data_IF_226903255682
#
_entry.id   IF_226903255682
#
_cell.length_a   1.000
_cell.length_b   1.000
_cell.length_c   1.000
_cell.angle_alpha   90.00
_cell.angle_beta   90.00
_cell.angle_gamma   90.00
#
_symmetry.space_group_name_H-M   'P 1'
#
loop_
_entity.id
_entity.type
_entity.pdbx_description
1 polymer ?
#
# COMPACT_ATOMS: atom_id res chain seq x y z
N UNK A 1 6.14 -24.23 8.33
CA UNK A 1 4.29 -24.02 7.97
C UNK A 1 4.26 -23.45 6.74
N UNK A 2 3.84 -23.67 5.64
CA UNK A 2 3.09 -22.90 4.82
C UNK A 2 2.03 -21.71 4.62
N UNK A 3 2.19 -20.59 4.76
CA UNK A 3 1.56 -19.89 4.64
C UNK A 3 0.01 -19.78 3.80
N UNK A 4 -0.86 -19.83 4.45
CA UNK A 4 -2.19 -20.38 3.83
C UNK A 4 -2.52 -18.86 2.49
N UNK A 5 -2.69 -19.00 1.23
CA UNK A 5 -2.77 -17.44 1.29
C UNK A 5 -4.50 -17.87 0.81
N UNK A 6 -5.06 -16.44 1.34
CA UNK A 6 -6.27 -15.80 1.32
C UNK A 6 -6.78 -16.11 -0.24
N UNK A 7 -7.94 -15.95 -0.45
CA UNK A 7 -8.86 -15.29 -1.82
C UNK A 7 -8.52 -14.21 -1.94
N UNK A 8 -7.88 -13.91 -3.25
CA UNK A 8 -7.22 -12.58 -3.66
C UNK A 8 -7.94 -12.41 -5.32
N UNK A 9 -7.75 -10.47 -5.67
CA UNK A 9 -8.18 -10.57 -6.73
C UNK A 9 -6.83 -9.33 -7.24
N UNK A 10 -7.17 -10.00 -8.55
CA UNK A 10 -5.77 -9.19 -9.27
C UNK A 10 -6.66 -8.14 -10.11
N UNK A 11 -6.02 -7.12 -10.01
CA UNK A 11 -6.53 -6.05 -10.84
C UNK A 11 -5.74 -5.85 -12.10
N UNK A 12 -6.22 -6.08 -13.33
CA UNK A 12 -4.97 -5.43 -14.65
C UNK A 12 -5.12 -4.37 -15.25
N UNK A 13 -4.56 -3.98 -15.34
CA UNK A 13 -4.50 -2.36 -15.93
C UNK A 13 -3.88 -2.32 -17.01
N UNK A 14 -3.45 -3.39 -17.83
CA UNK A 14 -3.20 -3.23 -19.08
C UNK A 14 -1.22 -3.76 -19.46
N UNK A 15 -1.11 -3.92 -20.71
CA UNK A 15 0.64 -4.22 -20.60
C UNK A 15 1.28 -4.65 -19.48
N UNK A 16 0.93 -5.23 -18.76
CA UNK A 16 1.45 -6.25 -17.64
C UNK A 16 1.48 -5.00 -16.31
N UNK A 17 1.17 -4.50 -16.46
CA UNK A 17 0.41 -3.24 -15.23
C UNK A 17 -0.68 -3.96 -14.22
N UNK A 18 -0.23 -4.13 -13.10
CA UNK A 18 -1.90 -4.74 -12.20
C UNK A 18 -1.29 -4.52 -11.08
N UNK A 19 -1.98 -5.07 -10.10
CA UNK A 19 -1.84 -5.35 -8.70
C UNK A 19 -2.61 -6.52 -8.08
N UNK A 20 -2.75 -6.77 -7.09
CA UNK A 20 -3.12 -7.94 -6.18
C UNK A 20 -3.63 -7.30 -4.76
N UNK A 21 -4.77 -7.58 -4.81
CA UNK A 21 -6.14 -7.11 -3.39
C UNK A 21 -6.25 -8.29 -2.70
N UNK A 22 -6.04 -8.24 -1.57
CA UNK A 22 -6.22 -9.36 -0.52
C UNK A 22 -6.89 -8.62 0.94
N UNK A 23 -7.87 -9.75 1.85
CA UNK A 23 -8.52 -9.16 3.02
C UNK A 23 -7.79 -10.38 3.81
N UNK A 24 -6.81 -9.35 4.85
CA UNK A 24 -6.11 -9.85 6.03
C UNK A 24 -6.83 -9.93 7.46
N UNK A 25 -6.67 -11.24 7.77
CA UNK A 25 -7.13 -11.10 9.31
C UNK A 25 -6.67 -10.42 10.38
N UNK A 26 -7.51 -10.25 11.18
CA UNK A 26 -6.89 -9.35 12.76
C UNK A 26 -5.70 -10.18 13.43
N UNK A 27 -5.45 -11.55 13.01
CA UNK A 27 -4.34 -12.53 13.47
C UNK A 27 -3.06 -12.40 12.93
N UNK A 28 -2.83 -11.74 11.87
CA UNK A 28 -2.09 -12.10 10.90
C UNK A 28 -1.36 -10.38 10.69
N UNK A 29 -2.41 -9.23 11.36
CA UNK A 29 -2.02 -8.22 11.58
C UNK A 29 -1.69 -7.57 13.10
N UNK A 30 -1.81 -8.53 13.78
CA UNK A 30 -1.64 -8.35 15.65
C UNK A 30 -0.38 -7.61 15.45
N UNK A 31 0.89 -8.42 15.01
CA UNK A 31 2.24 -7.58 15.37
C UNK A 31 2.52 -6.19 15.27
N UNK A 32 1.62 -5.79 13.78
CA UNK A 32 1.72 -4.67 12.78
C UNK A 32 0.75 -3.22 13.63
N UNK A 33 0.07 -4.21 14.21
CA UNK A 33 -1.39 -3.01 15.16
C UNK A 33 -0.53 -2.89 16.36
N UNK A 34 -0.20 -3.87 16.80
CA UNK A 34 0.46 -4.00 18.23
C UNK A 34 1.53 -2.45 18.24
N UNK A 35 2.14 -2.61 17.33
CA UNK A 35 3.53 -1.93 16.85
C UNK A 35 2.83 0.03 16.87
N UNK A 36 2.04 -0.13 15.89
CA UNK A 36 1.66 1.34 15.71
C UNK A 36 1.13 1.66 16.74
N UNK A 37 0.39 0.88 17.67
CA UNK A 37 -0.21 1.54 19.29
C UNK A 37 0.81 1.82 19.90
N UNK A 38 2.03 1.26 20.07
CA UNK A 38 2.90 1.52 20.47
C UNK A 38 3.69 2.98 20.20
N UNK A 39 3.72 3.41 19.03
CA UNK A 39 3.91 4.72 18.05
C UNK A 39 2.80 5.53 18.49
N UNK A 40 1.72 5.26 18.10
CA UNK A 40 0.46 6.62 18.78
C UNK A 40 0.59 6.83 19.90
N UNK A 41 1.12 6.41 20.91
CA UNK A 41 1.14 6.63 22.28
C UNK A 41 2.52 7.58 22.68
N UNK A 42 3.41 7.04 21.48
CA UNK A 42 4.73 8.22 21.98
C UNK A 42 4.48 8.88 21.05
N UNK A 43 3.62 9.65 20.29
CA UNK A 43 3.57 10.97 19.59
C UNK A 43 3.99 12.12 19.63
N UNK A 44 4.48 12.48 20.66
CA UNK A 44 4.65 13.81 21.54
C UNK A 44 6.56 12.93 21.39
N UNK A 45 7.04 11.80 21.54
CA UNK A 45 8.36 11.83 22.16
C UNK A 45 9.29 11.24 20.54
N UNK A 46 8.22 10.55 19.54
CA UNK A 46 8.92 9.75 18.20
C UNK A 46 9.23 10.93 17.14
N UNK A 47 10.36 11.23 16.47
CA UNK A 47 10.58 11.96 15.45
C UNK A 47 9.79 11.18 13.64
N UNK A 48 8.80 11.84 13.04
CA UNK A 48 8.29 11.68 12.58
C UNK A 48 9.24 11.76 11.05
N UNK A 49 9.49 10.43 10.03
CA UNK A 49 9.90 10.69 9.03
C UNK A 49 9.69 11.60 7.91
N UNK A 50 11.31 12.25 7.33
CA UNK A 50 11.02 13.19 5.88
C UNK A 50 11.08 12.64 5.25
N UNK A 51 11.68 11.68 4.71
CA UNK A 51 12.21 11.49 3.52
C UNK A 51 11.47 10.63 2.05
N UNK A 52 9.67 10.64 2.82
CA UNK A 52 8.58 9.93 1.98
C UNK A 52 7.63 11.65 1.02
N UNK A 53 6.96 10.96 0.19
CA UNK A 53 6.23 12.27 -1.01
C UNK A 53 5.32 12.44 -0.13
N UNK A 54 4.77 11.68 0.92
CA UNK A 54 3.68 12.55 1.19
C UNK A 54 3.81 13.91 2.01
N UNK A 55 2.92 14.20 1.92
CA UNK A 55 2.13 15.85 2.32
C UNK A 55 1.55 15.45 3.91
N UNK A 56 2.43 15.16 5.05
CA UNK A 56 1.67 14.21 5.90
C UNK A 56 2.48 14.95 7.13
N UNK A 57 2.21 14.94 8.28
CA UNK A 57 2.64 15.74 9.40
C UNK A 57 3.49 14.46 10.20
N UNK A 58 2.64 13.09 10.30
CA UNK A 58 3.44 11.94 11.13
C UNK A 58 3.09 10.68 9.73
N UNK A 59 4.35 10.06 9.91
CA UNK A 59 5.08 9.22 9.17
C UNK A 59 6.01 8.22 10.09
N UNK A 60 6.13 7.25 10.41
CA UNK A 60 6.83 6.25 11.66
C UNK A 60 7.44 5.05 11.18
N UNK A 61 8.65 5.07 10.78
CA UNK A 61 9.23 3.48 10.55
C UNK A 61 9.28 2.85 11.34
N UNK A 62 8.42 1.70 10.95
CA UNK A 62 8.05 0.25 11.55
C UNK A 62 9.26 -0.93 11.36
N UNK A 63 9.87 -1.00 12.33
CA UNK A 63 11.24 -2.23 12.40
C UNK A 63 10.60 -3.53 13.40
N UNK A 64 9.67 -3.68 14.38
CA UNK A 64 9.29 -4.63 14.78
C UNK A 64 8.74 -5.61 14.25
N UNK A 65 7.61 -5.39 13.40
CA UNK A 65 6.91 -6.11 12.45
C UNK A 65 7.47 -6.39 10.84
N UNK A 66 8.89 -5.60 10.33
CA UNK A 66 9.35 -5.96 9.31
C UNK A 66 8.83 -7.12 8.96
N UNK A 67 9.96 -8.22 9.91
CA UNK A 67 9.99 -9.80 9.25
C UNK A 67 8.89 -10.49 9.19
N UNK A 68 7.47 -10.46 10.16
CA UNK A 68 5.86 -10.50 10.20
C UNK A 68 5.55 -10.28 8.59
N UNK A 69 5.79 -9.13 8.54
CA UNK A 69 5.22 -8.70 6.87
C UNK A 69 5.61 -9.33 5.93
N UNK A 70 7.66 -9.12 5.75
CA UNK A 70 8.17 -10.08 4.57
C UNK A 70 7.61 -10.98 4.18
N UNK A 71 7.56 -11.82 5.54
CA UNK A 71 7.02 -13.14 5.20
C UNK A 71 5.46 -13.42 5.00
N UNK A 72 4.53 -12.46 5.68
CA UNK A 72 3.69 -12.73 4.86
C UNK A 72 3.05 -12.50 3.85
N UNK A 73 3.85 -11.48 3.15
CA UNK A 73 3.62 -10.50 1.61
C UNK A 73 4.32 -11.38 0.73
N UNK A 74 5.67 -11.92 0.65
CA UNK A 74 6.01 -13.63 -0.19
C UNK A 74 5.19 -14.00 -0.90
N UNK A 75 3.88 -15.19 -0.88
CA UNK A 75 2.92 -15.75 -1.62
C UNK A 75 2.24 -14.44 -2.62
N UNK A 76 2.15 -13.33 -1.72
CA UNK A 76 0.88 -12.58 -2.94
C UNK A 76 1.96 -11.87 -3.77
N UNK A 77 3.52 -11.43 -3.28
CA UNK A 77 4.45 -11.10 -4.45
C UNK A 77 4.95 -12.40 -5.75
N UNK A 78 4.81 -13.45 -5.36
CA UNK A 78 4.84 -14.22 -5.94
C UNK A 78 3.87 -14.64 -7.16
N UNK A 79 2.25 -14.50 -6.34
CA UNK A 79 1.14 -14.78 -7.43
C UNK A 79 0.91 -13.20 -8.06
N UNK A 80 1.50 -12.04 -7.94
CA UNK A 80 1.22 -10.87 -8.55
C UNK A 80 2.37 -11.44 -9.63
N UNK A 81 3.44 -11.57 -9.97
CA UNK A 81 4.11 -12.03 -10.58
C UNK A 81 4.00 -13.22 -11.55
N UNK A 82 3.29 -14.23 -10.92
CA UNK A 82 2.72 -15.26 -12.06
C UNK A 82 1.31 -14.56 -13.03
N UNK A 83 0.58 -13.96 -12.24
CA UNK A 83 -0.38 -13.17 -13.05
C UNK A 83 -0.64 -12.27 -14.22
N UNK A 84 0.30 -11.24 -13.88
CA UNK A 84 0.49 -10.22 -14.13
C UNK A 84 2.15 -10.12 -14.72
N UNK A 85 3.31 -10.51 -14.44
CA UNK A 85 4.78 -10.78 -14.51
C UNK A 85 5.08 -9.50 -14.97
N UNK A 86 5.08 -8.80 -13.97
CA UNK A 86 5.75 -7.45 -13.59
C UNK A 86 6.92 -7.36 -13.37
N UNK A 87 7.96 -8.51 -13.69
CA UNK A 87 9.35 -8.65 -13.90
C UNK A 87 9.41 -9.49 -14.73
N UNK A 88 10.38 -9.56 -15.74
CA UNK A 88 10.41 -9.99 -16.85
C UNK A 88 11.51 -11.45 -17.15
N UNK A 89 12.75 -10.75 -16.52
CA UNK A 89 13.85 -11.66 -16.78
C UNK A 89 14.15 -12.28 -15.52
N UNK A 90 13.59 -12.19 -14.35
CA UNK A 90 13.82 -12.93 -12.85
C UNK A 90 12.17 -14.05 -13.24
N UNK A 91 12.88 -15.26 -12.63
CA UNK A 91 11.76 -16.13 -12.17
C UNK A 91 12.04 -15.73 -10.77
N UNK A 92 10.33 -15.70 -10.06
CA UNK A 92 10.35 -15.72 -8.67
C UNK A 92 9.23 -16.85 -8.51
N UNK A 93 9.63 -17.91 -7.41
CA UNK A 93 8.89 -18.71 -6.69
C UNK A 93 9.27 -18.79 -5.46
N UNK A 94 8.46 -19.73 -4.88
CA UNK A 94 8.68 -20.33 -3.21
C UNK A 94 10.16 -20.71 -3.07
N UNK A 95 11.06 -21.49 -3.46
CA UNK A 95 12.36 -21.98 -3.91
C UNK A 95 13.05 -20.36 -3.87
N UNK A 96 13.29 -19.70 -4.70
CA UNK A 96 14.11 -18.52 -5.55
C UNK A 96 13.03 -17.40 -5.54
N UNK A 97 13.09 -16.57 -4.08
CA UNK A 97 12.92 -14.88 -3.72
C UNK A 97 13.49 -13.95 -3.55
N UNK A 98 14.50 -13.59 -4.52
CA UNK A 98 15.16 -12.31 -4.09
C UNK A 98 15.06 -11.16 -3.93
N UNK A 99 13.86 -11.11 -3.28
CA UNK A 99 13.63 -9.78 -2.76
C UNK A 99 13.78 -9.15 -1.09
N UNK A 100 14.34 -8.33 -0.67
CA UNK A 100 14.32 -8.13 0.69
C UNK A 100 13.24 -6.47 1.04
N UNK A 101 12.00 -6.94 2.15
CA UNK A 101 11.82 -5.81 2.38
C UNK A 101 12.04 -4.80 3.47
N UNK A 102 12.60 -3.88 2.00
CA UNK A 102 14.01 -2.91 2.86
C UNK A 102 13.53 -1.57 3.70
N UNK A 103 12.14 -1.17 3.39
CA UNK A 103 11.79 -0.39 4.31
C UNK A 103 10.22 -0.26 4.68
N UNK A 104 9.81 -0.45 5.42
CA UNK A 104 8.38 -0.14 6.30
C UNK A 104 7.96 0.69 6.89
N UNK A 105 6.93 1.71 6.68
CA UNK A 105 6.55 2.64 7.34
C UNK A 105 5.10 2.76 7.50
N UNK A 106 4.47 3.68 8.59
CA UNK A 106 2.62 3.68 9.00
C UNK A 106 2.78 5.52 9.11
N UNK A 107 1.68 5.53 7.89
CA UNK A 107 1.09 7.24 7.70
C UNK A 107 0.16 7.22 8.65
N UNK A 108 -0.49 7.96 9.44
CA UNK A 108 -1.62 8.93 10.48
C UNK A 108 -1.68 10.04 9.57
N UNK A 109 -2.64 9.26 8.48
CA UNK A 109 -2.58 11.05 8.03
C UNK A 109 -4.26 11.55 8.34
N UNK A 110 -4.45 13.05 8.74
CA UNK A 110 -5.30 13.72 8.91
C UNK A 110 -6.23 14.08 7.58
N UNK A 111 -7.24 14.72 7.66
CA UNK A 111 -8.00 15.33 6.82
C UNK A 111 -7.22 16.16 6.19
N UNK A 112 -7.31 16.60 5.14
CA UNK A 112 -7.05 17.78 4.29
C UNK A 112 -5.16 17.06 3.61
N UNK A 113 -4.78 15.99 4.22
CA UNK A 113 -3.22 15.56 3.95
C UNK A 113 -3.81 14.81 2.98
N UNK A 114 -2.68 14.25 2.02
CA UNK A 114 -2.42 13.37 0.62
C UNK A 114 -1.25 13.20 0.54
N UNK A 115 -1.09 12.42 -0.59
CA UNK A 115 -0.06 12.16 -1.17
C UNK A 115 0.00 12.35 -2.48
N UNK A 116 1.08 13.25 -2.94
CA UNK A 116 1.06 13.35 -4.42
C UNK A 116 1.52 12.55 -5.32
N UNK A 117 1.00 12.78 -6.70
CA UNK A 117 1.31 11.53 -7.74
C UNK A 117 3.04 11.60 -7.57
N UNK A 118 3.54 9.94 -7.11
CA UNK A 118 4.75 9.53 -7.01
C UNK A 118 5.24 7.96 -7.17
N UNK A 119 6.08 7.55 -7.07
CA UNK A 119 6.16 5.69 -7.56
C UNK A 119 7.49 5.67 -6.38
N UNK A 120 8.08 4.46 -5.65
CA UNK A 120 8.02 4.28 -4.78
C UNK A 120 9.97 3.59 -5.21
N UNK A 121 10.78 3.46 -4.74
CA UNK A 121 12.14 2.40 -4.90
C UNK A 121 11.70 1.35 -4.70
N UNK A 122 12.49 0.13 -5.73
CA UNK A 122 12.50 -1.27 -5.26
C UNK A 122 11.54 -1.60 -6.78
N UNK A 123 11.36 -3.29 -5.92
CA UNK A 123 10.81 -3.77 -7.39
C UNK A 123 9.40 -3.75 -7.36
N UNK A 124 8.78 -4.58 -5.63
CA UNK A 124 7.44 -3.92 -5.40
C UNK A 124 7.15 -3.01 -4.47
N UNK A 125 5.73 -2.88 -4.10
CA UNK A 125 5.33 -2.02 -2.71
C UNK A 125 4.00 -2.52 -3.04
N UNK A 126 3.23 -2.33 -1.81
CA UNK A 126 2.39 -2.23 -1.11
C UNK A 126 1.78 -0.83 -0.11
N UNK A 127 0.14 -1.38 0.05
CA UNK A 127 -0.20 -0.28 1.18
C UNK A 127 -1.44 -1.83 1.60
N UNK A 128 -1.64 -1.35 2.61
CA UNK A 128 -1.70 -1.61 3.92
C UNK A 128 -2.71 -1.12 4.37
N UNK A 129 -4.59 -1.03 4.42
CA UNK A 129 -5.32 -0.06 5.48
C UNK A 129 -5.18 -0.93 6.54
N UNK A 130 -5.14 -0.05 7.32
CA UNK A 130 -5.38 -0.42 9.08
C UNK A 130 -6.72 -0.05 9.47
N UNK A 131 -6.79 1.16 9.53
CA UNK A 131 -7.71 2.43 9.94
C UNK A 131 -8.52 3.21 8.96
N UNK A 132 -9.71 3.36 8.51
CA UNK A 132 -10.23 4.60 7.65
C UNK A 132 -11.34 5.04 8.10
N UNK A 133 -11.09 6.32 8.85
CA UNK A 133 -12.11 6.75 9.77
C UNK A 133 -13.73 7.58 9.32
N UNK A 134 -13.59 7.06 7.64
CA UNK A 134 -14.50 7.74 7.34
C UNK A 134 -15.08 6.90 5.88
N UNK A 135 -16.68 7.19 5.37
CA UNK A 135 -17.32 6.23 4.53
C UNK A 135 -17.46 7.44 3.10
N UNK A 136 -17.18 6.56 2.11
CA UNK A 136 -16.85 7.22 0.73
C UNK A 136 -18.61 7.69 0.45
N UNK A 137 -19.48 7.47 0.64
CA UNK A 137 -20.69 8.12 0.58
C UNK A 137 -20.41 9.48 1.26
N UNK A 138 -20.37 9.37 2.37
CA UNK A 138 -20.53 10.89 2.89
C UNK A 138 -19.30 12.12 2.62
N UNK A 139 -17.91 11.41 2.25
CA UNK A 139 -17.30 12.34 1.22
C UNK A 139 -17.66 12.71 0.06
N UNK A 140 -18.33 12.02 -0.82
CA UNK A 140 -19.03 12.62 -1.87
C UNK A 140 -20.05 13.15 -1.37
N UNK A 141 -21.22 12.78 -0.67
CA UNK A 141 -22.48 13.79 -0.24
C UNK A 141 -22.17 15.65 -0.43
N UNK A 142 -20.22 15.66 0.12
CA UNK A 142 -20.09 17.14 0.34
C UNK A 142 -20.53 17.98 -1.10
N UNK A 143 -20.53 19.36 -0.87
CA UNK A 143 -20.99 20.47 -1.72
C UNK A 143 -20.10 20.28 -2.76
N UNK A 144 -18.84 21.07 -2.25
CA UNK A 144 -17.62 20.47 -3.16
C UNK A 144 -17.64 19.28 -4.38
N UNK A 145 -18.13 17.97 -3.38
CA UNK A 145 -17.84 16.83 -4.51
C UNK A 145 -18.75 17.15 -5.52
N UNK A 146 -20.20 17.04 -4.94
CA UNK A 146 -21.32 17.06 -5.67
C UNK A 146 -21.33 17.74 -7.13
N UNK A 147 -20.89 18.52 -7.32
CA UNK A 147 -20.82 19.84 -8.39
C UNK A 147 -19.34 19.54 -9.36
N UNK A 148 -18.77 18.22 -8.89
CA UNK A 148 -17.59 18.09 -9.50
C UNK A 148 -17.93 16.85 -10.16
N UNK A 149 -17.06 16.53 -11.47
CA UNK A 149 -17.17 15.20 -12.31
C UNK A 149 -16.43 14.30 -12.11
N UNK A 150 -15.09 15.19 -11.56
CA UNK A 150 -13.64 14.56 -11.30
C UNK A 150 -13.15 14.63 -9.74
N UNK A 151 -14.51 14.82 -8.81
CA UNK A 151 -13.74 14.40 -7.30
C UNK A 151 -13.84 13.67 -6.97
N UNK A 152 -12.46 12.86 -6.42
CA UNK A 152 -12.20 11.36 -5.54
C UNK A 152 -11.67 11.94 -4.17
N UNK A 153 -12.12 12.54 -3.24
CA UNK A 153 -11.89 12.47 -1.78
C UNK A 153 -11.64 11.08 -1.40
N UNK A 154 -10.81 11.45 -0.44
CA UNK A 154 -10.43 9.31 0.04
C UNK A 154 -9.70 8.66 -0.26
N UNK A 155 -10.06 8.67 -2.36
CA UNK A 155 -9.13 7.89 -2.92
C UNK A 155 -7.82 7.27 -2.97
N UNK A 156 -7.44 6.16 -3.23
CA UNK A 156 -6.02 5.54 -3.36
C UNK A 156 -6.37 5.83 -5.27
N UNK A 157 -5.12 6.12 -5.85
CA UNK A 157 -5.29 5.89 -7.29
C UNK A 157 -3.90 5.18 -8.01
N UNK A 158 -4.44 4.50 -9.00
CA UNK A 158 -3.01 4.34 -9.98
C UNK A 158 -3.41 5.21 -11.14
N UNK A 159 -2.06 5.32 -11.57
CA UNK A 159 -2.34 6.12 -13.04
C UNK A 159 -1.46 5.50 -13.71
N UNK A 160 -1.61 5.38 -14.79
CA UNK A 160 -0.91 4.29 -15.98
C UNK A 160 -0.96 5.20 -17.41
N UNK A 161 -0.12 4.58 -18.21
CA UNK A 161 -0.85 4.57 -19.98
C UNK A 161 -1.77 3.14 -20.25
N UNK A 162 -2.74 3.80 -20.97
CA UNK A 162 -3.26 2.96 -21.58
C UNK A 162 -2.77 2.49 -22.98
N UNK A 163 -3.42 0.90 -23.35
CA UNK A 163 -2.72 0.62 -24.72
C UNK A 163 -2.59 1.54 -25.59
N UNK A 164 -3.69 2.56 -25.68
CA UNK A 164 -3.89 3.83 -26.89
C UNK A 164 -2.56 4.64 -26.57
N UNK A 165 -2.19 4.96 -25.57
CA UNK A 165 -1.42 5.67 -24.90
C UNK A 165 -1.69 7.30 -24.44
N UNK A 166 -2.92 6.80 -23.59
CA UNK A 166 -3.66 7.63 -23.09
C UNK A 166 -3.61 7.50 -21.44
N UNK A 167 -3.17 9.03 -20.55
CA UNK A 167 -2.93 8.98 -19.31
C UNK A 167 -4.77 8.49 -18.72
N UNK A 168 -4.61 7.40 -18.04
CA UNK A 168 -5.78 6.86 -17.22
C UNK A 168 -5.71 6.64 -15.64
N UNK A 169 -6.61 6.53 -15.06
CA UNK A 169 -6.36 6.31 -13.62
C UNK A 169 -7.34 5.17 -13.05
N UNK A 170 -7.02 4.61 -12.55
CA UNK A 170 -7.92 3.11 -11.66
C UNK A 170 -8.00 3.83 -10.05
N UNK A 171 -9.25 3.90 -9.58
CA UNK A 171 -9.80 4.65 -8.41
C UNK A 171 -10.07 3.52 -8.12
N UNK A 172 -9.63 3.84 -6.36
CA UNK A 172 -9.75 3.06 -5.04
C UNK A 172 -10.60 3.72 -4.01
N UNK A 173 -11.72 3.84 -4.14
CA UNK A 173 -12.71 4.26 -3.13
C UNK A 173 -12.34 3.51 -1.87
N UNK A 174 -11.14 3.87 -0.74
CA UNK A 174 -11.23 2.89 0.02
C UNK A 174 -12.08 3.91 1.90
N UNK A 175 -12.38 3.36 2.00
CA UNK A 175 -13.64 3.31 3.02
C UNK A 175 -13.12 2.96 4.16
N UNK A 176 -14.41 2.36 5.41
CA UNK A 176 -14.23 1.80 6.67
C UNK A 176 -14.37 0.51 5.79
N UNK A 177 -14.68 -0.37 4.82
CA UNK A 177 -14.87 -1.24 4.26
C UNK A 177 -12.89 -1.78 3.49
N UNK A 178 -12.78 -1.11 4.13
CA UNK A 178 -10.96 -1.42 2.99
C UNK A 178 -10.18 -1.76 4.54
N UNK A 179 -10.62 -1.49 5.98
CA UNK A 179 -9.60 -1.86 6.85
C UNK A 179 -9.19 -3.27 6.59
N UNK A 180 -8.15 -3.99 7.29
CA UNK A 180 -7.75 -5.08 6.71
C UNK A 180 -6.91 -5.60 5.24
N UNK A 181 -7.39 -4.09 4.44
CA UNK A 181 -7.17 -4.69 3.03
C UNK A 181 -5.48 -4.44 2.36
N UNK A 182 -5.40 -5.47 2.00
CA UNK A 182 -4.04 -5.28 1.56
C UNK A 182 -4.05 -4.96 0.09
N UNK A 183 -2.93 -4.14 -0.89
CA UNK A 183 -3.15 -4.07 -2.24
C UNK A 183 -1.06 -4.18 -2.38
N UNK A 184 -0.86 -4.96 -3.61
CA UNK A 184 0.52 -4.98 -3.84
C UNK A 184 0.61 -4.88 -5.38
N UNK A 185 1.54 -4.01 -5.89
CA UNK A 185 1.80 -3.31 -7.20
C UNK A 185 3.19 -2.98 -7.06
N UNK A 186 3.52 -3.43 -8.77
CA UNK A 186 4.85 -2.71 -8.99
C UNK A 186 5.14 -1.41 -8.11
N UNK A 187 6.51 -0.98 -8.18
CA UNK A 187 7.16 -0.18 -7.27
C UNK A 187 6.96 0.95 -7.91
N UNK A 188 7.27 0.76 -8.87
CA UNK A 188 7.21 2.19 -10.56
C UNK A 188 6.15 2.24 -11.18
N UNK A 189 5.00 1.84 -10.39
CA UNK A 189 3.45 2.10 -10.85
C UNK A 189 3.42 3.51 -10.18
N UNK A 190 3.09 4.47 -10.89
CA UNK A 190 2.33 6.22 -10.13
C UNK A 190 0.94 5.93 -9.82
N UNK A 191 1.07 6.49 -8.40
CA UNK A 191 0.15 6.47 -7.55
C UNK A 191 0.14 7.78 -6.84
N UNK A 192 -1.49 8.05 -5.89
CA UNK A 192 -1.58 9.14 -5.18
C UNK A 192 -2.67 8.52 -4.56
N UNK A 193 -2.81 9.26 -3.51
CA UNK A 193 -3.49 9.06 -2.57
C UNK A 193 -4.26 10.28 -2.12
N UNK A 194 -5.83 10.96 -2.49
CA UNK A 194 -6.55 11.68 -2.16
C UNK A 194 -7.08 12.33 -1.07
N UNK A 195 -6.72 13.72 -0.29
CA UNK A 195 -7.52 14.29 0.96
C UNK A 195 -8.84 13.74 1.48
N UNK A 196 -9.24 13.27 1.91
CA UNK A 196 -10.63 12.91 3.04
C UNK A 196 -10.99 14.22 3.61
N UNK A 197 -12.58 14.39 3.97
CA UNK A 197 -12.56 15.97 5.05
C UNK A 197 -13.50 15.50 5.68
N UNK A 198 -14.22 14.24 5.94
CA UNK A 198 -15.52 14.20 6.62
C UNK A 198 -15.32 13.69 8.58
N UNK A 199 -13.48 13.48 8.34
CA UNK A 199 -13.59 13.19 10.02
C UNK A 199 -12.58 13.65 10.73
N UNK A 200 -12.13 13.73 11.72
CA UNK A 200 -10.84 14.14 12.58
C UNK A 200 -9.62 13.25 12.93
N UNK A 201 -10.82 12.17 12.79
CA UNK A 201 -9.78 10.45 13.15
C UNK A 201 -8.88 10.58 12.13
N UNK A 202 -7.26 10.16 12.47
CA UNK A 202 -6.43 9.51 11.85
C UNK A 202 -6.64 8.21 10.67
N UNK A 203 -6.13 8.48 9.14
CA UNK A 203 -6.24 7.25 8.37
C UNK A 203 -5.20 6.66 8.75
N UNK A 204 -5.16 5.46 8.96
CA UNK A 204 -3.81 4.99 8.98
C UNK A 204 -3.61 3.91 8.20
N UNK A 205 -2.80 3.70 7.54
CA UNK A 205 -1.91 2.97 6.40
C UNK A 205 -0.71 2.76 6.59
N UNK A 206 0.01 1.71 6.21
CA UNK A 206 1.23 0.69 6.07
C UNK A 206 1.73 0.80 4.67
N UNK A 207 2.85 1.32 4.48
CA UNK A 207 3.14 0.40 2.98
C UNK A 207 5.09 0.11 3.25
N UNK A 208 5.10 -0.48 2.39
CA UNK A 208 6.80 -0.77 2.44
C UNK A 208 7.14 -1.08 0.85
N UNK A 209 8.57 -1.21 0.91
CA UNK A 209 9.13 -1.22 -0.46
C UNK A 209 10.10 -2.81 -0.53
N UNK A 210 9.71 -3.81 -1.64
CA UNK A 210 10.50 -4.87 -1.75
C UNK A 210 11.87 -4.20 -2.98
N UNK A 211 13.05 -4.69 -2.86
CA UNK A 211 14.29 -4.33 -3.21
C UNK A 211 14.59 -5.54 -3.68
N UNK A 212 15.16 -6.02 -4.50
CA UNK A 212 15.92 -6.47 -5.13
C UNK A 212 16.92 -7.10 -4.66
N UNK A 213 17.83 -8.12 -3.82
CA UNK A 213 18.39 -8.63 -2.84
C UNK A 213 19.16 -10.39 -3.34
N UNK A 214 20.42 -10.44 -3.69
CA UNK A 214 20.15 -11.33 -4.32
C UNK A 214 21.58 -12.23 -2.86
N UNK A 215 21.94 -11.34 -1.88
CA UNK A 215 23.15 -11.42 -1.03
C UNK A 215 22.83 -13.10 -0.42
N UNK A 216 21.37 -13.33 -0.25
CA UNK A 216 21.61 -14.63 0.69
C UNK A 216 21.95 -16.15 -0.46
N UNK A 217 21.92 -15.58 -1.95
CA UNK A 217 21.78 -17.21 -2.45
C UNK A 217 23.22 -17.15 -2.97
N UNK A 218 24.01 -16.23 -2.52
CA UNK A 218 25.86 -16.27 -3.05
C UNK A 218 26.56 -16.38 -1.64
N UNK A 219 26.14 -16.71 -0.56
CA UNK A 219 26.84 -16.98 0.66
C UNK A 219 27.68 -18.48 0.57
N UNK A 220 28.96 -18.58 0.75
CA UNK A 220 29.76 -19.39 0.64
C UNK A 220 29.61 -19.96 1.57
#
# INVERSE_FOLDING_TARGET
MTTKIHDYKIGNLGNRVGFLEVDLTEEELKTIKDEIKSIKESFNTSTPHRDLAGNLEKEYTLILSKDAISKLLKPYIIELQERVGVVHDVAINKEFFPYSLTRLWVNFMKKYEFNPVHIHSGTFSFVLWIDIPYDINEEMARPSSINSNSCYPGNFQFIFYSPNNQIETFQIPADKKWNNKLIVFPANLNHCVDPFYTSDDYRISVSGNFEFDVTEYFKE
#
